data_IF_594114351882
#
_entry.id   IF_594114351882
#
_cell.length_a   1.000
_cell.length_b   1.000
_cell.length_c   1.000
_cell.angle_alpha   90.00
_cell.angle_beta   90.00
_cell.angle_gamma   90.00
#
_symmetry.space_group_name_H-M   'P 1'
#
loop_
_entity.id
_entity.type
_entity.pdbx_description
1 polymer ?
#
# COMPACT_ATOMS: atom_id res chain seq x y z
N UNK A 1 20.01 -14.38 17.31
CA UNK A 1 18.78 -14.26 17.08
C UNK A 1 18.40 -15.69 15.69
N UNK A 2 17.24 -16.20 16.40
CA UNK A 2 16.89 -17.30 15.36
C UNK A 2 15.94 -17.01 13.70
N UNK A 3 16.53 -17.02 12.89
CA UNK A 3 16.27 -16.62 11.69
C UNK A 3 14.95 -16.56 11.53
N UNK A 4 14.54 -16.02 10.65
CA UNK A 4 12.86 -15.86 10.43
C UNK A 4 13.03 -16.38 8.80
N UNK A 5 12.32 -17.11 8.77
CA UNK A 5 12.06 -18.52 7.24
C UNK A 5 11.18 -18.05 7.38
N UNK A 6 10.82 -17.33 6.03
CA UNK A 6 9.45 -16.96 4.67
C UNK A 6 9.48 -17.53 3.38
N UNK A 7 8.34 -17.60 2.76
CA UNK A 7 8.13 -18.00 1.52
C UNK A 7 7.58 -16.84 0.96
N UNK A 8 7.75 -16.58 -0.28
CA UNK A 8 7.40 -15.47 -1.05
C UNK A 8 6.05 -15.91 -2.13
N UNK A 9 5.16 -15.87 -2.60
CA UNK A 9 4.31 -16.04 -3.34
C UNK A 9 3.73 -15.50 -4.75
N UNK A 10 4.41 -14.98 -5.78
CA UNK A 10 4.79 -14.35 -6.78
C UNK A 10 5.76 -13.95 -7.01
N UNK A 11 6.44 -14.20 -7.80
CA UNK A 11 8.29 -13.40 -8.18
C UNK A 11 8.01 -12.77 -9.27
N UNK A 12 6.82 -11.89 -9.89
CA UNK A 12 6.78 -10.96 -10.94
C UNK A 12 7.44 -10.04 -10.28
N UNK A 13 7.55 -8.69 -11.21
CA UNK A 13 7.76 -7.56 -10.86
C UNK A 13 8.23 -7.06 -9.37
N UNK A 14 6.78 -7.14 -8.29
CA UNK A 14 6.66 -6.13 -7.27
C UNK A 14 7.23 -7.49 -6.35
N UNK A 15 7.28 -8.74 -6.12
CA UNK A 15 8.17 -9.97 -5.73
C UNK A 15 9.43 -9.61 -5.45
N UNK A 16 9.80 -9.56 -7.00
CA UNK A 16 11.43 -9.26 -7.15
C UNK A 16 11.84 -7.77 -6.01
N UNK A 17 10.80 -6.90 -6.23
CA UNK A 17 11.23 -5.35 -5.71
C UNK A 17 10.91 -5.79 -4.57
N UNK A 18 10.59 -6.70 -3.88
CA UNK A 18 9.90 -6.99 -1.60
C UNK A 18 11.65 -8.28 -1.85
N UNK A 19 11.93 -9.10 -2.88
CA UNK A 19 13.23 -10.00 -2.84
C UNK A 19 14.49 -8.71 -2.45
N UNK A 20 14.36 -7.93 -3.33
CA UNK A 20 15.37 -6.87 -3.43
C UNK A 20 15.69 -6.36 -1.84
N UNK A 21 14.73 -5.87 -1.55
CA UNK A 21 14.69 -5.35 0.03
C UNK A 21 14.95 -6.38 1.41
N UNK A 22 14.62 -7.84 1.28
CA UNK A 22 14.84 -8.31 2.36
C UNK A 22 16.45 -8.97 1.66
N UNK A 23 16.95 -8.97 1.18
CA UNK A 23 18.75 -9.28 1.52
C UNK A 23 19.31 -8.33 2.40
N UNK A 24 18.61 -7.00 2.87
CA UNK A 24 19.18 -6.60 3.66
C UNK A 24 18.19 -6.05 5.33
N UNK A 25 17.75 -6.93 5.22
CA UNK A 25 17.15 -7.11 6.57
C UNK A 25 17.84 -8.59 7.20
N UNK A 26 18.37 -8.05 8.38
CA UNK A 26 19.41 -9.09 9.23
C UNK A 26 18.43 -10.30 9.64
N UNK A 27 18.58 -11.31 10.00
CA UNK A 27 17.99 -12.52 10.41
C UNK A 27 16.89 -13.31 9.84
N UNK A 28 16.13 -12.30 8.59
CA UNK A 28 15.39 -12.80 7.30
C UNK A 28 16.09 -13.88 5.91
N UNK A 29 15.04 -14.96 6.14
CA UNK A 29 15.65 -15.45 4.85
C UNK A 29 14.41 -16.13 3.94
N UNK A 30 14.06 -16.09 2.45
CA UNK A 30 13.39 -16.17 1.90
C UNK A 30 14.04 -17.80 1.22
N UNK A 31 13.43 -18.94 1.89
CA UNK A 31 13.35 -20.33 1.74
C UNK A 31 12.66 -20.70 0.66
N UNK A 32 11.68 -20.54 0.04
CA UNK A 32 10.90 -21.02 -0.73
C UNK A 32 10.44 -19.54 -1.45
N UNK A 33 9.72 -19.91 -2.80
CA UNK A 33 8.85 -19.52 -4.09
C UNK A 33 8.39 -19.91 -4.65
N UNK A 34 6.89 -19.55 -4.46
CA UNK A 34 6.11 -20.11 -5.45
C UNK A 34 5.59 -19.13 -6.81
N UNK A 35 5.24 -19.65 -8.12
CA UNK A 35 4.82 -19.17 -9.24
C UNK A 35 4.57 -20.21 -10.43
N UNK A 36 3.23 -19.48 -11.17
CA UNK A 36 2.90 -20.56 -12.26
C UNK A 36 3.97 -20.53 -13.58
N UNK A 37 4.69 -18.80 -13.31
CA UNK A 37 6.26 -19.16 -14.42
C UNK A 37 7.01 -19.57 -13.58
N UNK A 38 7.18 -20.84 -14.36
CA UNK A 38 8.58 -22.09 -13.81
C UNK A 38 9.47 -21.11 -14.66
N UNK A 39 10.07 -21.00 -15.79
CA UNK A 39 11.07 -20.17 -16.57
C UNK A 39 11.51 -18.89 -15.21
N UNK A 40 10.20 -18.15 -15.06
CA UNK A 40 11.13 -16.65 -14.38
C UNK A 40 11.23 -17.13 -13.22
N UNK A 41 10.35 -17.93 -12.25
CA UNK A 41 10.60 -19.04 -10.71
C UNK A 41 12.04 -19.48 -10.56
N UNK A 42 12.41 -19.94 -11.49
CA UNK A 42 13.78 -20.48 -11.61
C UNK A 42 14.87 -19.42 -11.45
N UNK A 43 14.56 -18.61 -12.91
CA UNK A 43 15.43 -17.13 -12.96
C UNK A 43 15.97 -16.72 -11.70
N UNK A 44 14.93 -16.12 -11.22
CA UNK A 44 14.36 -15.55 -10.12
C UNK A 44 14.95 -16.23 -8.10
N UNK A 45 14.73 -17.47 -8.37
CA UNK A 45 15.36 -17.86 -7.05
C UNK A 45 16.58 -18.68 -7.71
N UNK A 46 16.72 -18.99 -8.32
CA UNK A 46 18.65 -18.44 -8.81
C UNK A 46 19.44 -17.54 -8.40
N UNK A 47 18.79 -16.49 -8.95
CA UNK A 47 19.56 -14.87 -8.88
C UNK A 47 19.35 -15.07 -6.93
N UNK A 48 18.75 -14.56 -5.80
CA UNK A 48 18.28 -14.80 -4.71
C UNK A 48 18.78 -15.96 -4.09
N UNK A 49 19.01 -17.06 -4.26
CA UNK A 49 19.75 -18.33 -3.28
C UNK A 49 18.83 -18.69 -3.04
N UNK A 50 17.07 -18.62 -3.50
CA UNK A 50 15.62 -19.61 -2.62
C UNK A 50 16.10 -21.12 -3.10
N UNK A 51 15.90 -21.85 -2.08
CA UNK A 51 16.36 -23.25 -2.29
C UNK A 51 15.19 -23.87 -3.07
N UNK A 52 14.12 -23.88 -2.23
CA UNK A 52 12.99 -24.44 -3.14
C UNK A 52 11.84 -24.20 -3.79
N UNK A 53 11.11 -24.31 -4.83
CA UNK A 53 10.52 -24.09 -5.97
C UNK A 53 9.19 -24.27 -5.94
N UNK A 54 7.90 -23.76 -6.23
CA UNK A 54 6.85 -24.63 -6.22
C UNK A 54 6.05 -23.60 -7.75
N UNK A 55 5.21 -24.74 -8.22
CA UNK A 55 4.56 -24.47 -9.27
C UNK A 55 3.14 -24.08 -8.64
N UNK A 56 2.90 -24.95 -7.49
CA UNK A 56 1.35 -24.29 -6.82
C UNK A 56 2.21 -24.10 -4.93
N UNK A 57 1.82 -22.96 -5.03
CA UNK A 57 1.72 -22.28 -3.96
C UNK A 57 1.26 -23.05 -2.39
N UNK A 58 0.07 -23.83 -2.61
CA UNK A 58 -0.07 -24.86 -1.72
C UNK A 58 0.62 -25.64 -1.46
N UNK A 59 1.91 -26.01 -1.79
CA UNK A 59 2.96 -26.95 -1.50
C UNK A 59 4.02 -26.33 -0.88
N UNK A 60 3.82 -25.01 -1.17
CA UNK A 60 4.93 -24.02 -0.62
C UNK A 60 4.31 -23.92 1.15
N UNK A 61 2.79 -23.72 1.12
CA UNK A 61 2.60 -23.71 2.76
C UNK A 61 2.24 -24.86 3.16
N UNK A 62 2.59 -26.11 2.72
CA UNK A 62 2.98 -27.51 3.72
C UNK A 62 3.99 -27.27 4.45
N UNK A 63 5.07 -26.41 4.28
CA UNK A 63 6.16 -26.47 4.74
C UNK A 63 6.23 -25.99 6.24
N UNK A 64 6.72 -26.93 7.06
CA UNK A 64 6.53 -26.22 8.32
C UNK A 64 7.84 -25.10 9.19
N UNK A 65 8.81 -25.27 8.19
CA UNK A 65 10.08 -24.28 8.63
C UNK A 65 9.90 -22.90 7.95
N UNK A 66 8.29 -22.46 7.55
CA UNK A 66 7.65 -21.33 7.44
C UNK A 66 7.22 -20.97 7.97
N UNK A 67 7.45 -19.35 8.44
CA UNK A 67 6.37 -19.00 9.53
C UNK A 67 5.83 -17.77 9.10
N UNK A 68 5.80 -17.49 7.93
CA UNK A 68 5.24 -16.37 6.94
C UNK A 68 5.24 -16.19 5.72
N UNK A 69 4.11 -15.84 5.19
CA UNK A 69 4.13 -16.00 3.52
C UNK A 69 3.95 -14.47 3.05
N UNK A 70 5.01 -13.79 1.72
CA UNK A 70 4.94 -12.42 1.07
C UNK A 70 4.20 -12.90 0.01
N UNK A 71 2.52 -12.39 -0.13
CA UNK A 71 1.52 -12.29 -1.43
C UNK A 71 1.96 -11.15 -2.12
N UNK A 72 2.40 -11.40 -3.27
CA UNK A 72 3.07 -10.80 -4.72
C UNK A 72 2.15 -11.01 -5.73
N UNK A 73 0.47 -10.90 -5.82
CA UNK A 73 0.04 -11.39 -6.83
C UNK A 73 -0.89 -10.41 -7.37
N UNK A 74 -1.75 -10.74 -8.62
CA UNK A 74 -2.59 -9.68 -8.56
C UNK A 74 -3.80 -9.63 -7.64
N UNK A 75 -4.55 -8.62 -8.06
CA UNK A 75 -5.59 -8.32 -6.73
C UNK A 75 -6.74 -9.33 -6.39
N UNK A 76 -7.59 -10.18 -7.26
CA UNK A 76 -8.40 -11.01 -7.77
C UNK A 76 -7.62 -12.23 -6.74
N UNK A 77 -6.03 -12.29 -7.01
CA UNK A 77 -5.91 -13.25 -5.99
C UNK A 77 -5.61 -13.03 -4.49
N UNK A 78 -5.59 -11.83 -3.84
CA UNK A 78 -5.30 -12.06 -2.94
C UNK A 78 -5.53 -12.63 -1.46
N UNK A 79 -7.14 -12.20 -1.73
CA UNK A 79 -8.09 -13.09 -0.75
C UNK A 79 -7.54 -14.59 -0.88
N UNK A 80 -7.81 -15.10 -1.73
CA UNK A 80 -8.02 -16.76 -2.14
C UNK A 80 -6.55 -17.37 -1.57
N UNK A 81 -5.69 -16.62 -1.82
CA UNK A 81 -4.30 -17.27 -1.09
C UNK A 81 -3.83 -16.85 0.17
N UNK A 82 -4.32 -15.47 0.73
CA UNK A 82 -3.78 -14.88 1.77
C UNK A 82 -5.00 -15.84 2.64
N UNK A 83 -5.86 -16.18 2.81
CA UNK A 83 -6.94 -16.65 3.28
C UNK A 83 -6.57 -18.37 3.42
N UNK A 84 -5.70 -19.04 2.39
CA UNK A 84 -5.17 -20.44 2.12
C UNK A 84 -3.97 -20.38 3.24
N UNK A 85 -2.79 -19.34 3.08
CA UNK A 85 -1.87 -19.14 3.47
C UNK A 85 -1.86 -19.11 5.30
N UNK A 86 -3.18 -18.34 6.27
CA UNK A 86 -3.94 -18.19 7.79
C UNK A 86 -4.16 -19.72 8.12
N UNK A 87 -5.04 -20.40 6.84
CA UNK A 87 -5.16 -21.79 7.13
C UNK A 87 -4.28 -22.72 7.32
N UNK A 88 -2.94 -22.54 6.65
CA UNK A 88 -2.14 -23.20 6.92
C UNK A 88 -0.81 -22.49 7.72
N UNK A 89 -1.57 -22.12 8.47
CA UNK A 89 -0.74 -21.69 10.00
C UNK A 89 0.86 -20.35 9.76
N UNK A 90 0.61 -19.74 8.76
CA UNK A 90 1.28 -18.98 7.97
C UNK A 90 0.77 -17.59 8.36
N UNK A 91 1.59 -16.71 9.06
CA UNK A 91 1.50 -15.09 9.14
C UNK A 91 1.28 -14.14 7.49
N UNK A 92 0.98 -13.59 7.23
CA UNK A 92 0.96 -13.27 5.91
C UNK A 92 0.96 -11.72 5.69
N UNK A 93 1.90 -11.10 4.80
CA UNK A 93 2.22 -9.94 4.39
C UNK A 93 1.96 -9.68 3.09
N UNK A 94 0.61 -9.00 2.56
CA UNK A 94 0.17 -9.35 1.12
C UNK A 94 -0.01 -7.32 0.78
N UNK A 95 0.33 -7.62 -0.72
CA UNK A 95 0.04 -7.08 -1.46
C UNK A 95 -0.74 -5.45 -1.49
N UNK A 96 -1.39 -4.58 -1.99
CA UNK A 96 -1.62 -3.61 -1.91
C UNK A 96 -3.11 -4.13 -3.74
N UNK A 97 -3.92 -3.67 -3.58
CA UNK A 97 -5.12 -3.34 -2.43
C UNK A 97 -5.39 -4.81 -1.18
N UNK A 98 -6.06 -4.57 -0.53
CA UNK A 98 -6.07 -6.02 0.32
C UNK A 98 -6.85 -7.35 -0.22
N UNK A 99 -7.77 -6.56 -1.03
CA UNK A 99 -8.74 -7.19 -2.00
C UNK A 99 -9.53 -6.70 -3.15
N UNK A 100 -10.03 -7.42 -4.01
CA UNK A 100 -10.64 -6.61 -4.80
C UNK A 100 -12.45 -6.37 -4.98
N UNK A 101 -12.68 -6.86 -3.45
CA UNK A 101 -14.14 -6.32 -3.11
C UNK A 101 -14.02 -6.62 -1.43
N UNK A 102 -15.21 -5.64 -0.96
CA UNK A 102 -15.37 -5.60 0.39
C UNK A 102 -15.52 -6.76 1.25
N UNK A 103 -16.14 -7.42 0.52
CA UNK A 103 -16.45 -9.18 1.23
C UNK A 103 -15.14 -9.92 1.40
N UNK A 104 -14.64 -9.64 0.12
CA UNK A 104 -13.05 -10.76 -0.05
C UNK A 104 -12.11 -10.35 1.26
N UNK A 105 -11.87 -8.99 1.26
CA UNK A 105 -11.28 -8.03 2.37
C UNK A 105 -11.60 -8.69 3.86
N UNK A 106 -13.06 -8.44 3.77
CA UNK A 106 -13.46 -8.84 4.91
C UNK A 106 -12.73 -10.50 5.80
N UNK A 107 -13.56 -11.23 4.81
CA UNK A 107 -13.17 -12.71 4.97
C UNK A 107 -11.80 -12.83 5.24
N UNK A 108 -10.73 -12.11 4.80
CA UNK A 108 -9.37 -11.85 4.94
C UNK A 108 -8.96 -11.38 6.67
N UNK A 109 -9.58 -10.41 6.79
CA UNK A 109 -9.48 -10.06 8.29
C UNK A 109 -10.18 -11.08 9.21
N UNK A 110 -11.16 -11.60 8.98
CA UNK A 110 -11.76 -12.51 9.81
C UNK A 110 -11.13 -13.64 9.99
N UNK A 111 -10.20 -14.18 8.69
CA UNK A 111 -9.41 -15.35 8.92
C UNK A 111 -8.18 -15.43 9.89
N UNK A 112 -7.67 -14.04 9.55
CA UNK A 112 -6.74 -13.43 10.48
C UNK A 112 -6.78 -13.82 11.62
N UNK A 113 -8.40 -12.75 12.43
CA UNK A 113 -8.70 -12.98 13.40
C UNK A 113 -8.67 -14.51 14.46
N UNK A 114 -9.51 -15.33 13.83
CA UNK A 114 -10.08 -16.59 13.85
C UNK A 114 -9.10 -17.26 14.28
N UNK A 115 -7.53 -17.10 13.74
CA UNK A 115 -6.23 -18.21 13.68
C UNK A 115 -5.58 -17.34 14.50
N UNK A 116 -5.32 -15.83 15.15
CA UNK A 116 -4.52 -15.37 15.81
C UNK A 116 -3.23 -15.22 14.90
N UNK A 117 -3.48 -14.89 13.46
CA UNK A 117 -2.18 -14.51 12.71
C UNK A 117 -2.68 -13.57 12.16
N UNK A 118 -0.90 -12.77 12.19
CA UNK A 118 -0.79 -11.26 11.71
C UNK A 118 -1.16 -11.34 9.78
N UNK A 119 -2.16 -10.77 9.70
CA UNK A 119 -2.09 -9.82 8.26
C UNK A 119 -1.72 -8.38 8.10
N UNK A 120 -0.66 -8.32 7.44
CA UNK A 120 -0.17 -7.07 6.90
C UNK A 120 -0.28 -6.52 5.70
N UNK A 121 -1.18 -5.80 5.22
CA UNK A 121 -0.70 -5.27 4.00
C UNK A 121 -0.09 -4.02 3.78
N UNK A 122 0.50 -4.22 2.65
CA UNK A 122 1.69 -3.24 2.15
C UNK A 122 0.87 -2.18 1.70
N UNK A 123 0.76 -0.78 2.99
CA UNK A 123 1.11 0.03 2.61
C UNK A 123 1.83 1.15 2.61
N UNK A 124 2.53 1.44 2.41
CA UNK A 124 3.98 2.37 2.13
C UNK A 124 4.14 3.68 2.35
N UNK A 125 3.03 4.08 2.17
CA UNK A 125 2.78 5.82 2.58
C UNK A 125 2.63 5.99 4.13
N UNK A 126 1.80 4.95 4.53
CA UNK A 126 1.39 4.94 6.20
C UNK A 126 2.89 5.14 7.00
N UNK A 127 4.22 4.53 6.29
CA UNK A 127 5.96 4.49 6.79
C UNK A 127 6.60 5.71 6.37
N UNK A 128 6.20 6.32 5.62
CA UNK A 128 7.21 7.75 5.08
C UNK A 128 6.98 8.58 6.62
N UNK A 129 8.25 9.56 6.24
CA UNK A 129 8.67 10.37 7.32
C UNK A 129 7.33 11.62 7.15
N UNK A 130 6.97 11.94 6.21
CA UNK A 130 5.88 13.18 5.73
C UNK A 130 4.32 12.30 6.72
N UNK A 131 4.19 11.21 6.89
CA UNK A 131 3.33 10.23 6.87
C UNK A 131 2.92 10.35 8.80
N UNK A 132 4.43 9.86 9.19
CA UNK A 132 4.36 9.99 10.76
C UNK A 132 4.83 11.36 11.27
N UNK A 133 5.18 12.46 10.54
CA UNK A 133 5.53 13.64 10.80
C UNK A 133 3.99 13.96 11.05
N UNK A 134 3.56 14.09 10.21
CA UNK A 134 2.06 14.65 10.10
C UNK A 134 1.04 14.17 11.08
N UNK A 135 0.96 13.13 11.65
CA UNK A 135 0.30 11.92 12.35
C UNK A 135 1.11 12.40 13.96
N UNK A 136 2.30 13.08 13.67
CA UNK A 136 2.49 13.57 15.05
C UNK A 136 2.38 15.02 15.46
N UNK A 137 1.84 15.72 14.54
CA UNK A 137 1.80 17.47 14.68
C UNK A 137 0.33 17.16 15.02
N UNK A 138 -0.76 16.16 14.22
CA UNK A 138 -1.94 16.06 14.76
C UNK A 138 -2.25 15.66 15.99
N UNK A 139 -1.60 14.47 16.73
CA UNK A 139 -1.48 14.49 18.13
C UNK A 139 -1.48 14.80 19.40
N UNK A 140 -0.12 15.61 18.86
CA UNK A 140 0.42 16.61 19.49
C UNK A 140 -0.96 17.99 19.64
N UNK A 141 -1.68 18.48 18.88
CA UNK A 141 -2.93 19.13 18.90
C UNK A 141 -2.13 20.28 18.02
N UNK A 142 -1.26 20.14 17.29
CA UNK A 142 -0.58 21.65 16.93
C UNK A 142 -1.44 21.90 15.72
N UNK A 143 -2.19 21.32 14.58
CA UNK A 143 -3.52 21.43 14.03
C UNK A 143 -5.11 22.02 14.47
N UNK A 144 -5.00 21.78 15.88
CA UNK A 144 -7.00 21.61 16.25
C UNK A 144 -7.21 20.37 16.07
N UNK A 145 -8.45 20.81 16.00
CA UNK A 145 -9.71 20.09 15.58
C UNK A 145 -10.03 19.88 13.95
N UNK A 146 -9.53 18.60 13.25
CA UNK A 146 -9.75 17.92 11.92
C UNK A 146 -11.07 18.16 11.82
N UNK A 147 -11.43 18.73 10.56
CA UNK A 147 -12.25 18.99 9.52
C UNK A 147 -12.38 18.49 8.41
N UNK A 148 -11.72 18.49 7.74
CA UNK A 148 -11.23 18.19 6.01
C UNK A 148 -9.80 17.64 6.05
N UNK A 149 -9.92 16.25 5.27
CA UNK A 149 -9.32 15.97 4.23
C UNK A 149 -9.46 15.64 2.97
N UNK A 150 -7.87 15.69 1.97
CA UNK A 150 -7.64 15.76 0.63
C UNK A 150 -7.04 14.35 0.45
N UNK A 151 -7.47 13.09 -0.51
CA UNK A 151 -6.95 12.32 -0.95
C UNK A 151 -6.80 12.79 -2.15
N UNK A 152 -4.90 12.75 -2.83
CA UNK A 152 -4.88 13.23 -4.16
C UNK A 152 -3.76 12.40 -4.73
N UNK A 153 -4.43 11.45 -5.98
CA UNK A 153 -2.81 10.93 -6.54
C UNK A 153 -2.95 11.47 -8.63
N UNK A 154 -1.83 11.47 -8.79
CA UNK A 154 -1.51 12.13 -9.86
C UNK A 154 -0.63 11.50 -10.62
N UNK A 155 -0.59 11.14 -11.94
CA UNK A 155 0.33 10.53 -12.90
C UNK A 155 -0.59 11.00 -14.25
N UNK A 156 0.36 12.30 -14.71
CA UNK A 156 -0.05 12.89 -16.08
C UNK A 156 -0.41 11.63 -17.15
N UNK A 157 -0.02 11.17 -17.53
CA UNK A 157 0.58 9.81 -18.31
C UNK A 157 1.11 8.33 -17.47
N UNK A 158 0.32 7.45 -16.92
CA UNK A 158 0.96 6.94 -16.52
C UNK A 158 -0.22 5.57 -16.05
N UNK A 159 -1.13 5.10 -17.26
CA UNK A 159 -1.98 4.15 -17.29
C UNK A 159 -0.73 2.69 -17.58
N UNK A 160 -1.61 1.71 -16.91
CA UNK A 160 -0.83 0.63 -17.17
C UNK A 160 -1.20 -0.26 -18.36
N UNK A 161 -0.11 -1.13 -18.90
CA UNK A 161 0.68 -1.22 -20.38
C UNK A 161 -0.07 -0.16 -21.38
N UNK A 162 -1.17 0.47 -21.82
CA UNK A 162 -1.64 1.41 -22.41
C UNK A 162 -0.63 2.65 -22.61
N UNK A 163 -0.29 2.87 -21.33
CA UNK A 163 0.91 3.76 -21.60
C UNK A 163 2.26 3.54 -21.23
N UNK A 164 2.82 2.13 -21.79
CA UNK A 164 4.10 1.89 -21.66
C UNK A 164 4.47 0.85 -20.83
N UNK A 165 3.86 0.53 -19.63
CA UNK A 165 4.33 -0.08 -18.48
C UNK A 165 3.41 -1.58 -17.73
N UNK A 166 3.88 -1.91 -17.17
CA UNK A 166 3.35 -2.97 -16.41
C UNK A 166 2.26 -3.72 -17.64
N UNK A 167 1.58 -4.77 -16.91
CA UNK A 167 1.04 -5.77 -18.11
C UNK A 167 -0.57 -5.49 -18.10
N UNK A 168 -1.35 -6.59 -19.04
CA UNK A 168 -2.93 -5.78 -19.50
C UNK A 168 -3.70 -6.44 -18.59
N UNK A 169 -3.15 -7.33 -17.05
CA UNK A 169 -3.91 -7.65 -15.98
C UNK A 169 -4.57 -6.42 -15.31
N UNK A 170 -3.49 -5.63 -15.24
CA UNK A 170 -3.80 -4.16 -14.41
C UNK A 170 -5.04 -3.49 -14.84
N UNK A 171 -5.49 -3.47 -15.85
CA UNK A 171 -6.40 -2.69 -16.81
C UNK A 171 -7.62 -3.85 -16.81
N UNK A 172 -7.81 -5.07 -16.68
CA UNK A 172 -9.18 -5.38 -16.79
C UNK A 172 -9.37 -5.75 -15.31
N UNK A 173 -10.81 -5.15 -15.19
CA UNK A 173 -11.44 -4.86 -13.71
C UNK A 173 -11.45 -6.48 -13.31
N UNK A 174 -12.05 -7.68 -14.13
CA UNK A 174 -11.76 -8.96 -13.28
C UNK A 174 -10.77 -9.34 -12.96
N UNK A 175 -9.47 -8.83 -12.75
CA UNK A 175 -8.58 -9.22 -12.17
C UNK A 175 -8.02 -7.96 -11.43
N UNK A 176 -7.98 -6.89 -11.32
CA UNK A 176 -7.42 -5.77 -10.52
C UNK A 176 -8.38 -5.09 -9.75
N UNK A 177 -9.89 -5.27 -10.47
CA UNK A 177 -10.69 -4.93 -9.43
C UNK A 177 -10.78 -3.53 -10.23
N UNK A 178 -10.17 -2.27 -10.05
CA UNK A 178 -10.51 -0.78 -10.40
C UNK A 178 -9.02 -0.62 -11.26
N UNK A 179 -9.16 0.24 -11.56
CA UNK A 179 -8.19 1.26 -12.00
C UNK A 179 -7.20 1.91 -11.53
N UNK A 180 -7.16 3.68 -11.02
CA UNK A 180 -6.43 4.16 -10.78
C UNK A 180 -6.76 4.53 -9.22
N UNK A 181 -8.26 4.27 -8.65
CA UNK A 181 -8.87 4.78 -7.55
C UNK A 181 -8.49 3.08 -6.50
N UNK A 182 -7.77 2.11 -7.39
CA UNK A 182 -8.14 0.83 -6.72
C UNK A 182 -6.15 0.81 -6.32
N UNK A 183 -5.34 0.90 -7.62
CA UNK A 183 -4.25 1.31 -7.51
C UNK A 183 -2.89 2.32 -6.95
N UNK A 184 -3.80 3.44 -6.99
CA UNK A 184 -3.31 4.91 -6.20
C UNK A 184 -3.97 5.18 -5.05
N UNK A 185 -4.95 5.29 -5.57
CA UNK A 185 -5.69 5.83 -4.59
C UNK A 185 -6.07 4.93 -2.99
N UNK A 186 -5.87 3.70 -3.26
CA UNK A 186 -5.28 2.94 -2.04
C UNK A 186 -4.76 3.49 -0.94
N UNK A 187 -3.61 3.81 -1.73
CA UNK A 187 -2.18 4.66 -0.30
C UNK A 187 -2.65 5.71 -0.18
N UNK A 188 -3.10 6.74 -0.86
CA UNK A 188 -3.99 8.08 -0.57
C UNK A 188 -4.84 8.18 0.36
N UNK A 189 -5.77 7.51 0.58
CA UNK A 189 -6.94 7.25 1.17
C UNK A 189 -6.67 6.33 2.51
N UNK A 190 -5.74 5.23 2.48
CA UNK A 190 -5.17 4.90 3.38
C UNK A 190 -4.74 5.68 4.49
N UNK A 191 -3.81 6.81 3.71
CA UNK A 191 -3.30 7.58 4.41
C UNK A 191 -3.98 8.65 5.53
N UNK A 192 -4.79 9.02 4.35
CA UNK A 192 -5.88 10.05 5.10
C UNK A 192 -6.95 9.50 6.31
N UNK A 193 -7.38 8.13 6.12
CA UNK A 193 -8.11 7.43 7.18
C UNK A 193 -7.16 7.03 8.46
N UNK A 194 -5.68 6.99 7.86
CA UNK A 194 -4.80 6.75 9.08
C UNK A 194 -4.79 8.30 9.74
N UNK A 195 -4.86 9.62 9.17
CA UNK A 195 -4.11 10.71 9.70
C UNK A 195 -5.30 11.19 10.70
N UNK A 196 -6.80 10.82 10.45
CA UNK A 196 -7.78 11.28 10.26
C UNK A 196 -8.67 10.45 11.82
N UNK A 197 -7.67 9.78 11.64
CA UNK A 197 -7.95 8.66 13.00
C UNK A 197 -8.98 7.65 12.76
N UNK A 198 -9.50 7.12 11.67
CA UNK A 198 -10.56 6.63 11.04
C UNK A 198 -11.82 6.58 11.62
N UNK A 199 -12.25 7.70 10.74
CA UNK A 199 -13.43 8.06 11.01
C UNK A 199 -14.62 7.00 10.65
N UNK A 200 -15.80 7.10 11.01
CA UNK A 200 -16.68 6.22 10.81
C UNK A 200 -17.45 7.52 9.37
N UNK A 201 -17.82 6.55 8.10
CA UNK A 201 -18.26 7.04 7.56
C UNK A 201 -19.09 6.98 6.81
N UNK A 202 -20.12 7.93 7.05
CA UNK A 202 -21.75 7.79 6.68
C UNK A 202 -21.91 7.96 5.15
N UNK A 203 -21.18 8.66 4.34
CA UNK A 203 -21.90 8.77 2.89
C UNK A 203 -20.72 8.81 1.81
N UNK A 204 -21.14 8.13 0.56
CA UNK A 204 -19.63 8.30 -0.01
C UNK A 204 -20.40 8.84 -1.69
N UNK A 205 -19.98 9.87 -2.38
CA UNK A 205 -20.53 9.85 -3.43
C UNK A 205 -19.42 10.36 -4.39
N UNK A 206 -19.63 9.98 -5.66
CA UNK A 206 -18.21 9.96 -6.48
C UNK A 206 -18.63 9.62 -7.87
N UNK A 207 -17.84 9.59 -8.98
CA UNK A 207 -17.41 9.90 -10.28
C UNK A 207 -16.43 9.07 -10.89
N UNK A 208 -16.48 8.07 -11.65
CA UNK A 208 -14.81 7.81 -12.24
C UNK A 208 -15.06 8.12 -13.72
N UNK A 209 -14.08 8.11 -14.56
CA UNK A 209 -13.82 8.21 -15.64
C UNK A 209 -13.19 7.38 -16.60
N UNK A 210 -13.31 7.62 -17.90
CA UNK A 210 -11.95 6.76 -18.97
C UNK A 210 -12.58 7.65 -20.13
N UNK A 211 -11.55 8.90 -20.41
CA UNK A 211 -12.06 9.92 -21.39
C UNK A 211 -11.08 10.17 -22.51
N UNK A 212 -9.72 10.27 -21.65
CA UNK A 212 -8.63 10.17 -23.00
C UNK A 212 -8.26 9.05 -23.38
N UNK A 213 -8.10 9.51 -24.80
CA UNK A 213 -7.40 8.93 -26.12
C UNK A 213 -6.30 7.82 -25.41
N UNK A 214 -6.65 6.27 -25.74
CA UNK A 214 -5.15 5.19 -25.90
C UNK A 214 -4.99 5.42 -27.17
N UNK A 215 -3.71 4.39 -27.21
CA UNK A 215 -3.31 3.50 -28.32
C UNK A 215 -4.40 2.57 -28.45
N UNK A 216 -5.06 2.63 -30.09
CA UNK A 216 -5.93 1.52 -30.29
C UNK A 216 -5.66 0.55 -30.00
N UNK A 217 -4.26 -0.49 -30.66
CA UNK A 217 -4.40 -1.89 -30.39
C UNK A 217 -3.37 -2.37 -29.11
N UNK A 218 -3.24 -1.72 -27.85
CA UNK A 218 -2.61 -1.85 -27.08
C UNK A 218 -4.54 -1.64 -25.95
N UNK A 219 -5.23 -0.70 -26.09
CA UNK A 219 -6.56 -0.71 -25.84
C UNK A 219 -7.54 -2.17 -25.96
N UNK A 220 -7.44 -2.47 -27.53
CA UNK A 220 -7.42 -4.00 -27.99
C UNK A 220 -6.79 -4.55 -27.48
N UNK A 221 -5.63 -5.03 -26.89
CA UNK A 221 -5.32 -6.25 -26.82
C UNK A 221 -4.86 -6.66 -25.39
N UNK A 222 -5.23 -5.30 -24.59
CA UNK A 222 -5.26 -5.61 -23.07
C UNK A 222 -7.08 -5.41 -22.47
N UNK A 223 -7.39 -5.24 -23.64
CA UNK A 223 -9.29 -5.63 -23.07
C UNK A 223 -9.39 -4.48 -22.15
N UNK A 224 -8.76 -3.03 -22.22
CA UNK A 224 -9.16 -2.13 -20.86
C UNK A 224 -10.55 -1.45 -20.68
N UNK A 225 -10.81 -2.14 -19.45
CA UNK A 225 -12.55 -1.77 -18.93
C UNK A 225 -11.89 -1.10 -17.81
N UNK A 226 -11.26 -0.60 -16.68
CA UNK A 226 -11.16 0.03 -15.35
C UNK A 226 -11.19 1.77 -15.73
N UNK A 227 -11.20 2.55 -14.67
CA UNK A 227 -11.56 4.11 -14.63
C UNK A 227 -9.46 4.41 -14.90
N UNK A 228 -9.54 5.35 -15.27
CA UNK A 228 -7.80 6.28 -15.72
C UNK A 228 -7.91 7.55 -14.15
N UNK A 229 -9.17 8.05 -14.43
CA UNK A 229 -9.77 8.82 -13.16
C UNK A 229 -10.90 8.80 -12.69
N UNK A 230 -10.43 9.31 -10.98
CA UNK A 230 -11.97 8.99 -9.94
C UNK A 230 -11.76 10.51 -9.14
N UNK A 231 -12.75 11.03 -9.12
CA UNK A 231 -13.52 11.61 -7.86
C UNK A 231 -14.49 11.48 -7.04
N UNK A 232 -14.48 11.83 -5.80
CA UNK A 232 -15.43 11.43 -4.87
C UNK A 232 -15.39 12.35 -3.61
N UNK A 233 -16.03 12.12 -3.02
CA UNK A 233 -16.59 13.03 -1.75
C UNK A 233 -17.32 11.79 -1.01
N UNK A 234 -16.61 12.30 0.92
CA UNK A 234 -16.90 11.38 1.78
C UNK A 234 -17.55 12.35 3.01
N UNK A 235 -18.62 11.50 3.31
CA UNK A 235 -19.08 12.52 4.94
C UNK A 235 -18.87 11.33 6.01
N UNK A 236 -18.14 11.65 7.31
CA UNK A 236 -18.04 11.16 8.00
C UNK A 236 -18.99 11.30 9.20
N UNK A 237 -19.60 10.63 10.06
CA UNK A 237 -20.95 11.05 11.38
C UNK A 237 -20.80 11.67 12.19
N UNK A 238 -19.30 12.56 12.28
CA UNK A 238 -18.80 13.64 13.04
C UNK A 238 -18.60 14.59 12.57
N UNK A 239 -19.06 14.84 10.95
CA UNK A 239 -19.39 16.25 10.20
C UNK A 239 -17.88 16.39 9.50
N UNK A 240 -16.96 15.59 10.23
CA UNK A 240 -15.19 14.74 8.98
C UNK A 240 -15.88 15.16 7.72
N UNK A 241 -15.13 15.60 6.54
CA UNK A 241 -14.91 15.21 5.37
C UNK A 241 -13.93 15.04 4.72
N UNK A 242 -13.98 14.06 3.60
CA UNK A 242 -12.57 13.95 3.16
C UNK A 242 -13.18 13.84 1.55
N UNK A 243 -12.48 14.78 0.82
CA UNK A 243 -12.66 14.84 -1.06
C UNK A 243 -11.38 14.13 -1.59
N UNK A 244 -11.83 13.21 -2.67
CA UNK A 244 -10.57 12.31 -3.44
C UNK A 244 -10.57 12.64 -4.90
N UNK A 245 -9.20 12.59 -5.29
CA UNK A 245 -8.96 12.80 -6.64
C UNK A 245 -7.77 12.05 -7.09
N UNK A 246 -7.45 10.81 -7.60
CA UNK A 246 -6.89 9.99 -8.53
C UNK A 246 -6.86 9.86 -9.55
N UNK A 247 -5.75 10.10 -10.71
CA UNK A 247 -5.75 9.88 -11.66
C UNK A 247 -4.76 9.32 -12.09
N UNK A 248 -4.98 8.18 -13.13
CA UNK A 248 -3.56 7.72 -13.83
C UNK A 248 -3.08 8.54 -14.95
N UNK A 249 -4.34 9.38 -15.89
CA UNK A 249 -3.78 10.35 -17.12
C UNK A 249 -4.75 11.41 -16.77
N UNK A 250 -4.48 12.63 -16.92
CA UNK A 250 -5.35 13.83 -17.00
C UNK A 250 -4.47 14.41 -17.68
N UNK A 251 -5.71 15.60 -18.67
CA UNK A 251 -4.31 17.08 -19.18
C UNK A 251 -4.37 18.27 -18.41
N UNK A 252 -3.61 18.28 -16.79
CA UNK A 252 -3.29 18.83 -16.04
C UNK A 252 -1.77 18.81 -16.23
N UNK A 253 -1.21 19.41 -15.46
CA UNK A 253 0.84 19.77 -15.11
C UNK A 253 0.69 18.89 -13.52
N UNK A 254 -0.13 19.36 -12.82
CA UNK A 254 -0.64 18.71 -11.45
C UNK A 254 -1.87 18.78 -10.59
N UNK A 255 -2.57 18.15 -9.58
CA UNK A 255 -3.02 18.55 -8.85
C UNK A 255 -2.22 18.88 -7.05
N UNK A 256 -2.92 19.59 -6.33
CA UNK A 256 -2.00 20.13 -5.18
C UNK A 256 -2.51 18.57 -4.26
N UNK A 257 -1.49 17.80 -3.32
CA UNK A 257 -0.86 16.92 -2.99
C UNK A 257 -2.25 16.64 -1.73
N UNK A 258 -1.90 15.81 -1.29
CA UNK A 258 -2.99 15.47 -0.25
C UNK A 258 -2.72 16.18 0.79
N UNK A 259 -3.52 16.15 1.66
CA UNK A 259 -3.64 17.34 3.19
C UNK A 259 -4.69 17.37 3.97
N UNK A 260 -4.62 17.53 5.05
CA UNK A 260 -5.41 17.50 6.03
C UNK A 260 -5.49 19.29 6.76
N UNK A 261 -6.89 19.01 7.32
CA UNK A 261 -7.18 20.67 7.66
C UNK A 261 -7.69 21.07 8.86
N UNK A 262 -7.39 21.48 9.34
CA UNK A 262 -7.78 21.65 11.25
C UNK A 262 -7.74 23.03 11.47
N UNK A 263 -8.54 23.50 12.81
CA UNK A 263 -9.16 24.47 12.94
C UNK A 263 -8.07 25.87 13.59
N UNK A 264 -6.76 24.78 14.36
CA UNK A 264 -5.11 26.21 14.04
C UNK A 264 -4.16 26.12 12.89
N UNK A 265 -4.33 24.57 12.21
CA UNK A 265 -3.38 24.68 10.95
C UNK A 265 -4.21 23.73 10.02
N UNK A 266 -3.07 23.36 9.02
CA UNK A 266 -3.25 22.91 7.93
C UNK A 266 -1.90 21.64 7.73
N UNK A 267 -2.06 20.57 7.25
CA UNK A 267 -0.52 19.78 6.46
C UNK A 267 -1.34 19.30 5.22
N UNK A 268 -0.06 19.71 4.43
CA UNK A 268 -0.13 19.33 2.98
C UNK A 268 0.84 18.05 3.19
N UNK A 269 0.89 17.28 2.32
CA UNK A 269 1.78 15.85 2.24
C UNK A 269 3.17 15.94 1.46
N UNK A 270 2.82 16.45 0.38
CA UNK A 270 3.85 16.77 -0.84
C UNK A 270 3.28 17.96 -1.87
N UNK A 271 4.06 19.04 -1.46
CA UNK A 271 5.84 19.10 -0.89
C UNK A 271 5.25 19.16 0.40
N UNK A 272 5.84 18.47 1.77
CA UNK A 272 5.56 18.94 3.04
C UNK A 272 5.82 20.37 3.43
N UNK A 273 4.14 20.48 3.96
CA UNK A 273 4.29 21.60 4.58
C UNK A 273 3.16 21.83 5.45
N UNK A 274 3.53 22.80 6.66
CA UNK A 274 2.87 22.81 7.52
C UNK A 274 2.53 24.23 8.12
N UNK A 275 1.09 24.65 7.41
CA UNK A 275 0.32 26.25 7.08
C UNK A 275 -0.67 27.02 8.26
N UNK A 276 -0.45 27.81 9.03
CA UNK A 276 -1.13 28.18 10.09
C UNK A 276 -1.18 29.90 9.86
N UNK A 277 -2.68 30.38 10.23
CA UNK A 277 -3.07 31.36 9.93
C UNK A 277 -2.00 32.66 10.48
N UNK A 278 -1.00 32.57 11.07
CA UNK A 278 -0.12 33.67 12.43
C UNK A 278 1.63 33.45 12.47
N UNK A 279 1.69 32.22 11.61
CA UNK A 279 2.89 31.82 12.08
C UNK A 279 3.77 31.00 10.32
N UNK A 280 4.10 31.66 9.32
CA UNK A 280 4.16 31.08 8.13
C UNK A 280 5.52 30.24 8.33
N UNK A 281 6.07 30.29 9.30
CA UNK A 281 7.77 29.86 9.45
C UNK A 281 8.28 28.87 10.27
N UNK A 282 7.28 28.48 11.12
CA UNK A 282 7.24 26.85 12.29
C UNK A 282 7.36 25.95 11.47
N UNK A 283 6.69 25.40 10.73
CA UNK A 283 6.39 24.64 9.49
C UNK A 283 7.85 24.01 9.40
N UNK A 284 8.68 24.56 8.46
CA UNK A 284 9.84 24.07 7.82
C UNK A 284 10.90 24.02 8.83
N UNK A 285 11.04 24.46 9.92
CA UNK A 285 11.82 24.61 11.34
C UNK A 285 10.87 22.61 12.32
N UNK A 286 10.07 23.05 12.62
CA UNK A 286 9.60 21.66 13.02
C UNK A 286 9.63 20.18 12.20
N UNK A 287 9.72 20.47 11.02
CA UNK A 287 9.98 19.55 9.64
C UNK A 287 11.07 19.04 10.26
N UNK A 288 12.31 19.80 10.25
CA UNK A 288 13.84 19.73 10.29
C UNK A 288 14.09 19.36 11.33
N UNK A 289 13.67 19.79 12.81
CA UNK A 289 13.72 19.08 14.37
C UNK A 289 13.10 18.14 14.29
N UNK A 290 11.94 17.52 13.96
CA UNK A 290 11.39 15.93 13.88
C UNK A 290 12.14 15.12 12.96
N UNK A 291 12.42 15.46 11.69
CA UNK A 291 13.54 14.70 10.82
C UNK A 291 15.04 14.29 11.55
N UNK A 292 15.20 15.56 11.94
CA UNK A 292 16.88 15.27 13.21
C UNK A 292 16.69 14.41 13.91
N UNK A 293 15.46 14.20 15.40
CA UNK A 293 15.22 13.59 15.99
C UNK A 293 14.60 11.95 15.82
N UNK A 294 14.32 11.97 14.26
CA UNK A 294 13.76 10.62 13.63
C UNK A 294 15.07 10.12 13.46
N UNK A 295 15.84 11.00 13.23
CA UNK A 295 17.28 10.24 12.16
C UNK A 295 17.61 9.72 13.05
N UNK A 296 18.08 10.22 14.20
CA UNK A 296 18.94 10.36 15.94
C UNK A 296 18.36 9.25 16.36
N UNK A 297 16.96 8.60 16.24
CA UNK A 297 16.20 7.23 16.68
C UNK A 297 16.25 6.53 16.10
N UNK A 298 16.54 6.29 14.39
CA UNK A 298 16.65 5.34 13.76
C UNK A 298 18.10 4.77 14.08
N UNK A 299 19.23 5.77 14.34
CA UNK A 299 20.34 5.06 14.17
C UNK A 299 20.34 4.42 16.34
N UNK A 300 19.55 4.97 17.05
CA UNK A 300 19.14 3.84 18.48
C UNK A 300 17.98 3.01 18.11
N UNK A 301 17.46 3.10 17.32
CA UNK A 301 16.48 2.16 16.87
C UNK A 301 16.86 0.99 16.09
N UNK A 302 18.07 0.90 15.42
CA UNK A 302 18.99 -0.12 15.00
C UNK A 302 18.56 -1.57 15.53
N UNK A 303 18.87 -1.69 16.55
CA UNK A 303 18.23 -2.23 17.89
C UNK A 303 17.02 -2.70 18.70
N UNK A 304 16.19 -1.88 18.21
CA UNK A 304 15.10 -1.76 18.65
C UNK A 304 13.99 -2.34 17.73
N UNK A 305 14.20 -2.26 16.22
CA UNK A 305 13.66 -3.15 15.24
C UNK A 305 13.89 -4.67 15.32
N UNK A 306 14.87 -4.80 15.83
CA UNK A 306 14.86 -6.23 15.99
C UNK A 306 14.12 -6.92 17.16
N UNK A 307 14.08 -6.03 18.05
CA UNK A 307 12.94 -6.30 19.44
C UNK A 307 11.46 -6.22 19.16
N UNK A 308 11.06 -5.24 18.02
CA UNK A 308 10.01 -4.79 18.09
C UNK A 308 9.38 -6.46 16.85
N UNK A 309 10.26 -6.86 16.12
CA UNK A 309 10.48 -8.09 14.94
C UNK A 309 10.27 -9.47 16.35
N UNK A 310 11.09 -9.68 17.14
CA UNK A 310 10.42 -9.98 18.38
C UNK A 310 9.76 -10.73 18.74
N UNK A 311 8.52 -9.28 18.88
CA UNK A 311 7.73 -9.10 19.98
C UNK A 311 6.02 -9.78 19.02
N UNK A 312 6.52 -9.55 17.96
CA UNK A 312 5.61 -9.75 16.65
C UNK A 312 5.82 -11.10 15.88
N UNK A 313 6.69 -11.83 16.46
CA UNK A 313 6.88 -13.20 16.29
C UNK A 313 6.53 -14.41 17.44
#
# INVERSE_FOLDING_TARGET
MDEVRIGIIGVGQIGKNHLKRYVDIPGLRVVAAADLDEAELTRVADEYGIEHRYSDFRKLLERDDIVAVDVCLHNNLHAPVTIAAINADKHVYCEKPIAGSYRDALSMVEAARSSNKMLHIQLATLYTMETKTAKHLIDSGAVGRLYHGRSTGFRRRGRPFVDGYGTANFVKKKVAAGGALFDMGVYHIAQMLYLLGVPNIERVSGKIYQELAMDPERRASSGYDVEEFATGFVRCTDGLTVDIIEAWAVNLNQFEGSSVMGSEGGIRLDPFELSKLHVADIGRRAVEAIRAAYDAREQELGADRMRALERFL
#
